data_IF_428660029795
#
_entry.id   IF_428660029795
#
_cell.length_a   1.000
_cell.length_b   1.000
_cell.length_c   1.000
_cell.angle_alpha   90.00
_cell.angle_beta   90.00
_cell.angle_gamma   90.00
#
_symmetry.space_group_name_H-M   'P 1'
#
loop_
_entity.id
_entity.type
_entity.pdbx_description
1 polymer ?
#
# COMPACT_ATOMS: atom_id res chain seq x y z
N UNK A 1 -1.96 28.70 -2.83
CA UNK A 1 -2.26 27.33 -3.32
C UNK A 1 -1.81 26.73 -1.99
N UNK A 2 -2.69 25.58 -1.55
CA UNK A 2 -2.66 24.85 -0.51
C UNK A 2 -1.27 23.92 -0.96
N UNK A 3 -0.35 23.49 -0.30
CA UNK A 3 0.74 22.33 -0.55
C UNK A 3 0.37 20.97 -0.87
N UNK A 4 -1.17 20.71 -0.75
CA UNK A 4 -2.14 19.92 -1.10
C UNK A 4 -2.85 19.72 -2.17
N UNK A 5 -3.54 20.65 -3.13
CA UNK A 5 -4.25 20.79 -3.89
C UNK A 5 -4.37 20.01 -5.01
N UNK A 6 -3.15 18.91 -4.99
CA UNK A 6 -2.99 17.94 -6.36
C UNK A 6 -3.73 16.57 -5.66
N UNK A 7 -3.68 16.15 -4.41
CA UNK A 7 -3.37 15.08 -3.81
C UNK A 7 -5.40 15.03 -3.28
N UNK A 8 -6.00 13.50 -3.26
CA UNK A 8 -6.98 13.26 -2.56
C UNK A 8 -7.69 13.57 -1.39
N UNK A 9 -8.70 14.65 -1.45
CA UNK A 9 -8.74 15.62 -0.43
C UNK A 9 -9.16 14.57 0.97
N UNK A 10 -9.36 13.42 1.27
CA UNK A 10 -9.10 12.94 2.34
C UNK A 10 -7.71 12.29 2.80
N UNK A 11 -6.82 12.30 1.79
CA UNK A 11 -5.63 12.43 2.40
C UNK A 11 -4.65 13.07 2.94
N UNK A 12 -5.03 14.92 1.56
CA UNK A 12 -4.82 16.01 2.45
C UNK A 12 -5.11 16.02 3.83
N UNK A 13 -6.31 15.52 4.09
CA UNK A 13 -6.78 16.23 5.69
C UNK A 13 -5.82 15.29 6.58
N UNK A 14 -5.73 14.04 5.97
CA UNK A 14 -4.76 13.09 6.79
C UNK A 14 -3.55 13.10 7.20
N UNK A 15 -2.86 13.62 5.98
CA UNK A 15 -1.48 14.48 6.55
C UNK A 15 -1.36 15.55 7.39
N UNK A 16 -2.32 16.30 7.46
CA UNK A 16 -2.79 17.60 7.88
C UNK A 16 -2.96 17.26 9.51
N UNK A 17 -3.87 16.42 9.83
CA UNK A 17 -3.93 15.69 11.25
C UNK A 17 -2.32 15.19 11.94
N UNK A 18 -1.73 14.50 11.02
CA UNK A 18 -0.92 14.24 11.14
C UNK A 18 0.45 15.00 11.42
N UNK A 19 0.36 16.40 10.93
CA UNK A 19 1.15 17.53 11.17
C UNK A 19 2.04 17.76 10.02
N UNK A 20 1.78 17.13 8.97
CA UNK A 20 2.91 17.93 7.75
C UNK A 20 2.43 18.89 7.24
N UNK A 21 3.26 19.84 7.64
CA UNK A 21 3.06 21.14 6.89
C UNK A 21 3.62 21.62 5.40
N UNK A 22 3.96 20.41 4.50
CA UNK A 22 4.91 20.24 3.86
C UNK A 22 5.27 18.43 2.95
N UNK A 23 5.27 18.43 2.05
CA UNK A 23 5.04 16.91 1.11
C UNK A 23 7.19 16.79 0.77
N UNK A 24 6.99 15.78 1.27
CA UNK A 24 9.08 15.58 1.02
C UNK A 24 9.05 15.35 -0.58
N UNK A 25 10.55 15.37 -0.42
CA UNK A 25 10.76 15.32 -1.86
C UNK A 25 10.43 14.41 -3.05
N UNK A 26 10.42 13.12 -2.56
CA UNK A 26 9.71 11.86 -2.79
C UNK A 26 8.17 11.80 -3.15
N UNK A 27 7.48 12.24 -2.13
CA UNK A 27 6.43 12.26 -1.87
C UNK A 27 5.85 13.49 -2.68
N UNK A 28 6.33 14.64 -3.22
CA UNK A 28 6.28 15.64 -4.20
C UNK A 28 6.27 15.11 -5.96
N UNK A 29 7.58 14.15 -5.96
CA UNK A 29 7.74 13.86 -7.48
C UNK A 29 6.61 12.25 -7.49
N UNK A 30 5.98 11.50 -6.74
CA UNK A 30 5.40 10.72 -7.17
C UNK A 30 3.87 11.17 -7.07
N UNK A 31 3.67 12.19 -6.70
CA UNK A 31 2.19 12.95 -7.14
C UNK A 31 2.15 14.18 -8.38
N UNK A 32 3.64 14.34 -9.10
CA UNK A 32 3.31 14.93 -9.96
C UNK A 32 2.97 14.60 -11.68
N UNK A 33 2.00 15.73 -12.03
CA UNK A 33 0.99 15.25 -12.57
C UNK A 33 1.59 14.89 -13.72
N UNK A 34 2.77 14.92 -13.94
CA UNK A 34 3.43 13.83 -15.32
C UNK A 34 3.79 12.48 -15.07
N UNK A 35 3.64 12.25 -14.24
CA UNK A 35 3.56 10.75 -13.98
C UNK A 35 2.53 9.86 -13.60
N UNK A 36 1.22 10.54 -13.30
CA UNK A 36 -0.03 9.99 -14.54
C UNK A 36 -0.25 8.51 -13.48
N UNK A 37 -0.74 7.80 -14.59
CA UNK A 37 -0.57 6.44 -14.00
C UNK A 37 0.35 5.44 -14.68
N UNK A 38 1.57 6.07 -14.62
CA UNK A 38 2.97 5.52 -15.31
C UNK A 38 3.50 4.28 -14.28
N UNK A 39 3.82 3.53 -14.85
CA UNK A 39 4.92 2.88 -13.84
C UNK A 39 6.33 3.17 -13.14
N UNK A 40 6.60 3.70 -12.25
CA UNK A 40 7.37 3.92 -11.64
C UNK A 40 8.51 3.37 -10.56
N UNK A 41 10.07 3.53 -10.95
CA UNK A 41 10.95 2.76 -10.37
C UNK A 41 11.20 4.50 -9.59
N UNK A 42 11.14 4.23 -8.32
CA UNK A 42 11.49 5.23 -7.06
C UNK A 42 12.26 4.44 -6.36
N UNK A 43 13.59 5.40 -6.57
CA UNK A 43 14.94 5.31 -5.59
C UNK A 43 15.02 6.77 -4.70
N UNK A 44 14.92 6.08 -2.95
CA UNK A 44 15.11 7.53 -2.21
C UNK A 44 15.52 6.37 -1.09
N UNK A 45 16.20 7.66 -0.23
CA UNK A 45 16.87 6.69 1.10
C UNK A 45 15.74 6.21 2.47
N UNK A 46 15.91 5.60 3.06
CA UNK A 46 15.11 4.82 4.28
C UNK A 46 14.84 6.21 5.13
N UNK A 47 13.44 6.30 5.49
CA UNK A 47 13.15 7.48 6.15
C UNK A 47 12.94 8.30 5.19
N UNK A 48 12.92 8.64 3.95
CA UNK A 48 12.37 9.77 3.09
C UNK A 48 10.80 10.08 2.83
N UNK A 49 9.93 9.25 3.55
CA UNK A 49 8.58 9.40 3.44
C UNK A 49 8.02 8.17 2.24
N UNK A 50 8.49 7.23 1.96
CA UNK A 50 8.58 6.71 0.49
C UNK A 50 7.20 5.57 0.86
N UNK A 51 6.67 5.37 1.98
CA UNK A 51 5.27 4.79 2.24
C UNK A 51 3.92 5.97 1.92
N UNK A 52 4.60 6.98 2.64
CA UNK A 52 3.48 7.90 2.36
C UNK A 52 3.19 8.33 0.55
N UNK A 53 4.74 8.04 0.12
CA UNK A 53 4.67 8.54 -1.22
C UNK A 53 3.98 7.85 -2.07
N UNK A 54 3.93 6.23 -1.78
CA UNK A 54 3.16 5.67 -2.85
C UNK A 54 1.66 5.40 -2.44
N UNK A 55 1.73 5.82 -0.86
CA UNK A 55 0.31 5.86 -0.36
C UNK A 55 -0.04 7.07 -1.08
N UNK A 56 -0.25 7.85 -1.18
CA UNK A 56 -0.47 9.25 -2.06
C UNK A 56 -0.68 8.84 -3.81
N UNK A 57 0.54 8.09 -4.13
CA UNK A 57 0.35 7.83 -5.56
C UNK A 57 -0.91 6.83 -6.42
N UNK A 58 -1.10 5.93 -4.93
CA UNK A 58 -2.15 4.89 -5.41
C UNK A 58 -3.56 5.57 -5.35
N UNK A 59 -3.45 6.58 -4.40
CA UNK A 59 -4.86 7.15 -4.08
C UNK A 59 -6.28 7.52 -5.56
N UNK A 60 -5.44 8.13 -6.13
CA UNK A 60 -6.29 8.66 -7.30
C UNK A 60 -6.76 7.26 -8.09
N UNK A 61 -6.11 5.87 -8.43
CA UNK A 61 -6.73 5.06 -8.79
C UNK A 61 -7.56 4.07 -8.02
N UNK A 62 -7.15 4.06 -6.73
CA UNK A 62 -7.83 3.28 -6.02
C UNK A 62 -9.08 4.23 -5.43
N UNK A 63 -9.31 5.07 -5.46
CA UNK A 63 -10.58 5.89 -5.13
C UNK A 63 -11.53 6.73 -6.48
N UNK A 64 -10.98 6.44 -7.64
CA UNK A 64 -11.60 7.03 -9.08
C UNK A 64 -12.45 8.21 -8.78
N UNK A 65 -11.90 8.96 -7.65
CA UNK A 65 -12.75 10.16 -7.95
C UNK A 65 -14.10 10.41 -6.71
N UNK A 66 -13.74 9.03 -6.24
CA UNK A 66 -14.58 9.33 -4.76
C UNK A 66 -14.19 9.90 -3.66
N UNK A 67 -14.74 10.26 -2.93
CA UNK A 67 -14.21 11.06 -1.33
C UNK A 67 -13.78 9.52 -0.65
N UNK A 68 -14.74 8.24 -0.54
CA UNK A 68 -14.33 7.24 0.07
C UNK A 68 -14.72 5.73 -0.46
N UNK A 69 -14.38 4.85 0.02
CA UNK A 69 -14.06 3.57 -0.66
C UNK A 69 -15.96 3.12 -0.20
N UNK A 70 -15.91 1.87 -0.97
CA UNK A 70 -17.13 1.22 -0.60
C UNK A 70 -17.06 0.03 0.36
N UNK A 71 -17.92 -0.93 0.33
CA UNK A 71 -17.51 -1.83 0.91
C UNK A 71 -16.23 -2.55 0.53
N UNK A 72 -15.65 -3.31 1.39
CA UNK A 72 -14.39 -4.15 1.42
C UNK A 72 -14.95 -5.54 0.72
N UNK A 73 -13.95 -5.98 -0.41
CA UNK A 73 -14.19 -6.94 -0.91
C UNK A 73 -12.62 -7.79 -1.36
N UNK A 74 -12.27 -7.86 -2.80
CA UNK A 74 -11.38 -7.92 -3.22
C UNK A 74 -10.42 -6.77 -2.95
N UNK A 75 -9.24 -7.05 -2.87
CA UNK A 75 -8.31 -6.23 -3.13
C UNK A 75 -8.05 -5.34 -3.97
N UNK A 76 -7.61 -3.86 -3.59
CA UNK A 76 -7.57 -3.30 -4.94
C UNK A 76 -6.41 -2.70 -5.14
N UNK A 77 -5.59 -3.10 -3.95
CA UNK A 77 -3.96 -2.45 -3.59
C UNK A 77 -2.87 -3.61 -3.35
N UNK A 78 -1.91 -4.09 -3.40
CA UNK A 78 -1.04 -4.56 -2.72
C UNK A 78 0.05 -3.97 -2.88
N UNK A 79 0.35 -4.28 -1.39
CA UNK A 79 2.17 -3.86 -0.74
C UNK A 79 3.14 -5.13 -0.67
N UNK A 80 3.88 -5.18 -1.15
CA UNK A 80 5.14 -6.37 -0.70
C UNK A 80 6.30 -5.42 0.06
N UNK A 81 6.35 -5.84 1.03
CA UNK A 81 7.69 -5.68 1.85
C UNK A 81 8.42 -7.22 2.00
N UNK A 82 10.05 -6.43 1.99
CA UNK A 82 10.75 -8.02 2.56
C UNK A 82 10.82 -8.51 3.69
N UNK A 83 10.19 -7.72 5.34
CA UNK A 83 10.63 -8.54 6.34
C UNK A 83 9.24 -7.74 7.12
N UNK A 84 8.83 -9.06 8.11
CA UNK A 84 7.32 -8.78 8.71
C UNK A 84 7.54 -7.14 9.26
N UNK A 85 8.48 -6.82 10.04
CA UNK A 85 8.46 -5.71 10.70
C UNK A 85 8.44 -4.46 9.28
N UNK A 86 9.03 -4.90 8.56
CA UNK A 86 8.88 -3.62 7.03
C UNK A 86 7.08 -3.59 6.59
N UNK A 87 6.47 -4.54 6.53
CA UNK A 87 4.84 -4.65 5.90
C UNK A 87 4.23 -4.25 7.50
N UNK A 88 4.06 -4.78 8.70
CA UNK A 88 3.71 -3.88 9.74
C UNK A 88 4.09 -2.50 9.71
N UNK A 89 4.87 -1.80 9.84
CA UNK A 89 4.97 -0.75 9.17
C UNK A 89 4.47 0.13 8.14
N UNK A 90 5.11 -0.65 6.94
CA UNK A 90 3.88 -0.28 5.80
C UNK A 90 2.71 -0.09 5.97
N UNK A 91 1.99 -1.03 6.57
CA UNK A 91 0.68 -1.04 7.25
C UNK A 91 0.27 0.00 8.33
N UNK A 92 0.63 -0.09 8.98
CA UNK A 92 0.25 1.20 9.89
C UNK A 92 0.63 2.63 9.11
N UNK A 93 1.17 2.82 8.05
CA UNK A 93 1.22 4.15 7.60
C UNK A 93 0.04 4.32 6.71
N UNK A 94 -0.32 3.07 5.92
CA UNK A 94 -1.24 3.22 5.31
C UNK A 94 -2.75 3.36 5.91
N UNK A 95 -2.76 2.71 7.13
CA UNK A 95 -3.91 3.40 7.87
C UNK A 95 -4.15 4.28 9.04
N UNK A 96 -3.49 5.54 8.91
CA UNK A 96 -4.11 6.44 9.19
C UNK A 96 -3.95 7.50 7.71
N UNK A 97 -3.30 6.99 6.82
CA UNK A 97 -3.26 7.66 5.44
C UNK A 97 -4.63 7.58 5.00
N UNK A 98 -5.25 6.70 4.59
CA UNK A 98 -6.88 6.09 4.01
C UNK A 98 -6.91 6.25 5.05
N UNK A 99 -7.27 6.42 6.59
CA UNK A 99 -8.73 6.22 7.58
C UNK A 99 -9.96 7.15 7.14
N UNK A 100 -9.39 8.50 7.12
CA UNK A 100 -10.86 9.15 6.49
C UNK A 100 -11.16 8.82 4.99
N UNK A 101 -10.71 7.63 4.32
CA UNK A 101 -11.48 7.75 3.39
C UNK A 101 -12.43 6.32 3.93
N UNK A 102 -11.89 5.50 4.44
CA UNK A 102 -13.00 4.52 5.08
C UNK A 102 -12.06 3.16 4.73
N UNK A 103 -10.90 2.96 4.17
CA UNK A 103 -10.13 2.17 3.46
C UNK A 103 -10.33 1.22 4.77
N UNK A 104 -9.97 -0.57 4.35
CA UNK A 104 -9.17 -1.20 4.95
C UNK A 104 -8.35 -1.89 4.97
N UNK A 105 -7.19 -1.92 5.54
CA UNK A 105 -5.53 -1.99 5.72
C UNK A 105 -5.66 -4.11 6.24
N UNK A 106 -5.15 -5.13 5.23
CA UNK A 106 -4.83 -5.91 6.03
C UNK A 106 -3.39 -6.26 5.67
N UNK A 107 -2.68 -6.89 6.85
CA UNK A 107 -1.51 -7.41 6.91
C UNK A 107 -1.63 -8.87 7.06
N UNK A 108 -0.07 -9.43 5.76
CA UNK A 108 0.18 -11.10 5.78
C UNK A 108 0.98 -11.11 5.78
N UNK A 109 1.64 -11.52 6.78
CA UNK A 109 3.17 -11.65 7.80
C UNK A 109 3.33 -12.78 8.33
N UNK A 110 5.00 -13.38 8.21
CA UNK A 110 4.95 -14.27 8.36
C UNK A 110 4.76 -15.06 10.35
N UNK A 111 4.69 -15.91 10.56
CA UNK A 111 4.40 -15.90 12.13
C UNK A 111 3.61 -15.42 12.92
N UNK A 112 2.04 -14.80 11.98
CA UNK A 112 1.29 -15.00 12.65
C UNK A 112 0.26 -15.81 12.21
N UNK A 113 -0.94 -16.43 13.00
CA UNK A 113 -2.22 -17.37 12.43
C UNK A 113 -2.76 -16.79 11.50
N UNK A 114 -2.30 -17.67 10.04
CA UNK A 114 -3.04 -17.54 9.26
C UNK A 114 -4.48 -18.38 9.41
N UNK A 115 -5.09 -18.34 9.87
CA UNK A 115 -6.67 -18.77 10.28
C UNK A 115 -7.58 -17.10 10.25
N UNK A 116 -6.44 -16.31 10.84
CA UNK A 116 -6.94 -14.88 11.38
C UNK A 116 -6.96 -14.60 10.23
N UNK A 117 -5.72 -14.13 9.68
CA UNK A 117 -5.08 -13.38 8.04
C UNK A 117 -6.47 -13.71 7.30
N UNK A 118 -6.44 -15.14 7.22
CA UNK A 118 -7.57 -16.10 6.13
C UNK A 118 -9.18 -15.16 6.85
N UNK A 119 -9.29 -15.08 7.73
CA UNK A 119 -10.78 -14.43 8.46
C UNK A 119 -10.68 -13.05 8.04
N UNK A 120 -9.46 -12.15 7.88
CA UNK A 120 -9.73 -10.67 7.43
C UNK A 120 -9.91 -10.50 6.00
N UNK A 121 -9.13 -11.49 5.35
CA UNK A 121 -9.36 -11.19 3.81
C UNK A 121 -10.55 -11.57 3.62
N UNK A 122 -11.03 -12.81 4.27
CA UNK A 122 -12.80 -13.11 3.70
C UNK A 122 -13.72 -11.60 4.10
N UNK A 123 -13.26 -11.29 4.98
CA UNK A 123 -14.38 -10.08 5.43
C UNK A 123 -13.93 -8.83 4.41
N UNK A 124 -13.08 -8.82 3.71
CA UNK A 124 -12.77 -7.70 2.45
C UNK A 124 -11.58 -6.94 2.99
N UNK A 125 -11.10 -6.58 1.84
CA UNK A 125 -10.03 -5.66 2.69
C UNK A 125 -9.88 -5.18 1.23
N UNK A 126 -9.35 -3.16 1.15
CA UNK A 126 -9.46 -2.65 -0.19
C UNK A 126 -7.80 -2.79 -0.27
N UNK A 127 -6.69 -2.80 0.59
CA UNK A 127 -5.40 -2.46 1.00
C UNK A 127 -4.91 -4.00 1.30
N UNK A 128 -3.65 -4.91 0.93
CA UNK A 128 -3.44 -5.60 1.65
C UNK A 128 -1.65 -5.52 1.24
N UNK A 129 -1.25 -6.07 2.44
CA UNK A 129 0.60 -5.64 2.34
C UNK A 129 0.86 -7.17 3.27
N UNK A 130 2.10 -7.56 2.80
CA UNK A 130 2.36 -8.69 3.22
C UNK A 130 3.84 -8.93 2.96
N UNK A 131 4.55 -10.29 2.92
CA UNK A 131 5.72 -11.21 2.79
C UNK A 131 5.69 -11.75 1.98
N UNK A 132 6.65 -11.82 0.71
CA UNK A 132 6.41 -12.71 -0.60
C UNK A 132 5.59 -14.13 -0.36
N UNK A 133 6.41 -14.68 0.43
CA UNK A 133 5.67 -16.06 1.07
C UNK A 133 4.81 -16.05 1.68
N UNK A 134 4.49 -15.47 2.46
CA UNK A 134 3.03 -15.31 3.01
C UNK A 134 1.59 -15.04 2.17
N UNK A 135 2.12 -14.44 1.16
CA UNK A 135 1.47 -13.55 0.38
C UNK A 135 0.86 -14.67 -0.53
N UNK A 136 2.13 -15.92 -1.36
CA UNK A 136 2.50 -16.89 -1.76
C UNK A 136 1.21 -17.74 -0.94
N UNK A 137 1.35 -18.08 0.20
CA UNK A 137 0.48 -18.91 0.72
C UNK A 137 -0.74 -18.77 0.82
N UNK A 138 -1.33 -17.76 0.68
CA UNK A 138 -2.77 -17.04 0.96
C UNK A 138 -3.36 -17.46 -0.60
N UNK A 139 -2.72 -16.99 -1.68
CA UNK A 139 -2.72 -17.21 -2.82
C UNK A 139 -2.93 -18.56 -2.94
N UNK A 140 -2.09 -19.12 -3.05
CA UNK A 140 -2.12 -21.01 -3.44
C UNK A 140 -3.57 -21.60 -2.44
N UNK A 141 -3.47 -21.14 -1.24
CA UNK A 141 -4.11 -21.43 -0.90
C UNK A 141 -6.37 -20.72 -0.96
N UNK A 142 -6.11 -20.08 -2.18
CA UNK A 142 -7.47 -19.59 -3.01
C UNK A 142 -7.94 -18.14 -1.40
N UNK A 143 -7.08 -18.09 -0.54
CA UNK A 143 -7.55 -17.20 0.46
C UNK A 143 -7.39 -15.76 0.37
N UNK A 144 -6.80 -14.94 -0.50
CA UNK A 144 -6.35 -13.75 -1.40
C UNK A 144 -6.99 -14.08 -2.72
N UNK A 145 -7.66 -13.37 -3.09
CA UNK A 145 -8.15 -13.10 -4.27
C UNK A 145 -7.77 -11.87 -4.94
N UNK A 146 -6.68 -11.65 -6.53
CA UNK A 146 -5.96 -10.38 -6.31
C UNK A 146 -6.42 -10.09 -8.17
N UNK A 147 -7.88 -10.74 -7.86
CA UNK A 147 -8.79 -10.00 -9.66
C UNK A 147 -8.97 -9.08 -9.39
N UNK A 148 -9.03 -8.08 -8.44
CA UNK A 148 -9.56 -6.73 -8.93
C UNK A 148 -8.55 -6.05 -8.42
N UNK A 149 -7.08 -6.51 -8.21
CA UNK A 149 -6.10 -5.41 -8.05
C UNK A 149 -6.09 -4.39 -9.52
N UNK A 150 -5.86 -3.19 -9.11
CA UNK A 150 -5.39 -1.82 -9.38
C UNK A 150 -3.88 -1.60 -9.58
N UNK A 151 -3.15 -1.60 -8.60
CA UNK A 151 -2.02 -1.31 -8.31
C UNK A 151 -1.15 -2.42 -7.30
N UNK A 152 0.41 -2.34 -7.58
CA UNK A 152 1.40 -3.27 -6.88
C UNK A 152 2.44 -2.45 -6.38
N UNK A 153 2.92 -2.19 -5.31
CA UNK A 153 4.06 -1.75 -5.03
C UNK A 153 4.71 -2.89 -4.25
N UNK A 154 6.17 -2.97 -4.47
CA UNK A 154 7.15 -3.98 -4.35
C UNK A 154 8.06 -2.93 -3.79
N UNK A 155 8.35 -2.51 -2.16
CA UNK A 155 9.08 -1.42 -1.22
C UNK A 155 10.26 -2.25 -1.05
N UNK A 156 11.46 -2.22 -1.10
CA UNK A 156 12.55 -2.34 -1.16
C UNK A 156 12.84 -4.01 -1.70
N UNK A 157 12.56 -4.25 -3.06
CA UNK A 157 12.57 -4.73 -3.58
C UNK A 157 13.94 -5.20 -4.42
N UNK A 158 15.01 -4.50 -3.72
CA UNK A 158 16.41 -5.15 -3.99
C UNK A 158 16.50 -6.07 -2.79
N UNK A 159 16.16 -5.62 -1.61
CA UNK A 159 16.40 -6.26 -0.71
C UNK A 159 15.73 -7.84 -0.66
N UNK A 160 14.53 -7.52 -1.29
CA UNK A 160 13.59 -8.88 -1.37
C UNK A 160 14.19 -9.95 -2.53
N UNK A 161 15.16 -9.71 -3.15
CA UNK A 161 15.57 -10.54 -4.52
C UNK A 161 17.08 -10.94 -3.17
N UNK A 162 17.88 -9.99 -2.53
CA UNK A 162 19.20 -11.03 -1.53
C UNK A 162 18.45 -11.35 -0.65
N UNK A 163 17.27 -12.00 0.10
CA UNK A 163 16.54 -12.16 1.17
C UNK A 163 16.07 -13.55 -0.48
N UNK A 164 16.62 -13.61 -1.39
CA UNK A 164 15.59 -15.24 -1.94
C UNK A 164 14.33 -15.05 -2.02
N UNK A 165 13.80 -14.02 -2.23
CA UNK A 165 12.30 -14.29 -2.52
C UNK A 165 11.87 -14.50 -4.23
N UNK A 166 13.33 -14.19 -5.05
CA UNK A 166 12.80 -13.84 -6.15
C UNK A 166 11.87 -15.15 -6.90
N UNK A 167 11.73 -16.09 -6.55
CA UNK A 167 10.89 -16.84 -6.96
C UNK A 167 9.36 -16.81 -5.87
N UNK A 168 9.09 -16.60 -5.16
CA UNK A 168 7.85 -15.80 -4.81
C UNK A 168 7.13 -15.14 -5.37
N UNK A 169 8.39 -14.05 -5.96
CA UNK A 169 7.65 -12.87 -6.60
C UNK A 169 7.19 -12.79 -7.76
N UNK A 170 7.80 -14.45 -8.67
CA UNK A 170 7.73 -14.65 -9.91
C UNK A 170 6.58 -15.61 -9.98
N UNK A 171 5.73 -16.04 -8.80
CA UNK A 171 4.52 -16.99 -8.61
C UNK A 171 3.58 -16.52 -9.47
#
# INVERSE_FOLDING_TARGET
MSNFDALVPALARALEKRGYSELTPVQKAVVAPELGEADALVSAQTGSGKTVAFGLALAPTLLEGAERFGHAAAPLALAVAPTRELALQVTRELEWLYELTGATVASCVGGMDMRSERRVLERGAHIVVGTPGRLRDHITRRSLDMSALKAVVLDEADEMLDLGFREDLEF
#
